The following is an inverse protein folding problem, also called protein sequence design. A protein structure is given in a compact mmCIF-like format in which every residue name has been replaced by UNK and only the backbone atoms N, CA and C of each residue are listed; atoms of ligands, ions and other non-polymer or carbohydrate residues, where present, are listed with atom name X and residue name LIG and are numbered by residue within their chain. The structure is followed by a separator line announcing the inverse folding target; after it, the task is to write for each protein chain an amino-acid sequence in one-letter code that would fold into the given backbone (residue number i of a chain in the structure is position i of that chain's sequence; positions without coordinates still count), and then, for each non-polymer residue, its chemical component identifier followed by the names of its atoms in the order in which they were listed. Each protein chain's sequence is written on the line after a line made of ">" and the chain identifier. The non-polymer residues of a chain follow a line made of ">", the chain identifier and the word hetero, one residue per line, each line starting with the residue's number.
data_IF_399854849264
#
_entry.id   IF_399854849264
#
_cell.length_a   1.000
_cell.length_b   1.000
_cell.length_c   1.000
_cell.angle_alpha   90.00
_cell.angle_beta   90.00
_cell.angle_gamma   90.00
#
_symmetry.space_group_name_H-M   'P 1'
#
loop_
_entity.id
_entity.type
_entity.pdbx_description
1 polymer ?
#
# COMPACT_ATOMS: atom_id res chain seq x y z
N UNK A 1 7.87 47.93 51.23
CA UNK A 1 8.98 47.08 51.24
C UNK A 1 8.02 45.57 51.27
N UNK A 2 6.86 45.42 52.15
CA UNK A 2 6.26 43.99 52.48
C UNK A 2 5.43 43.85 51.04
N UNK A 3 4.79 44.62 50.92
CA UNK A 3 4.32 44.27 49.36
C UNK A 3 4.48 43.88 48.68
N UNK A 4 5.69 44.77 48.19
CA UNK A 4 6.55 43.88 47.10
C UNK A 4 6.90 41.88 47.24
N UNK A 5 7.81 42.16 48.28
CA UNK A 5 7.92 41.01 48.40
C UNK A 5 6.85 39.84 48.62
N UNK A 6 5.91 40.52 49.12
CA UNK A 6 4.61 39.34 49.15
C UNK A 6 4.02 38.86 47.52
N UNK A 7 4.21 40.39 46.35
CA UNK A 7 4.03 39.87 45.30
C UNK A 7 4.79 38.61 44.48
N UNK A 8 6.02 39.27 44.98
CA UNK A 8 7.34 38.49 44.48
C UNK A 8 7.26 36.68 45.05
N UNK A 9 6.76 36.56 46.01
CA UNK A 9 6.73 35.84 46.53
C UNK A 9 5.05 35.00 45.84
N UNK A 10 3.82 35.15 45.70
CA UNK A 10 2.83 34.75 45.18
C UNK A 10 3.29 34.44 43.41
N UNK A 11 4.07 35.25 42.65
CA UNK A 11 4.31 34.86 41.59
C UNK A 11 5.74 33.89 40.91
N UNK A 12 6.35 33.67 42.54
CA UNK A 12 7.36 32.34 42.56
C UNK A 12 6.69 31.27 42.75
N UNK A 13 5.72 31.40 43.85
CA UNK A 13 4.44 29.97 43.82
C UNK A 13 3.78 29.77 42.44
N UNK A 14 3.43 30.87 41.66
CA UNK A 14 2.35 30.21 40.11
C UNK A 14 3.36 29.75 39.31
N UNK A 15 4.38 30.43 39.05
CA UNK A 15 5.85 29.88 38.39
C UNK A 15 6.14 28.39 38.99
N UNK A 16 6.82 28.18 40.17
CA UNK A 16 7.10 26.80 40.44
C UNK A 16 6.20 25.61 39.81
N UNK A 17 4.47 26.34 40.34
CA UNK A 17 3.36 25.44 39.70
C UNK A 17 3.35 25.46 38.33
N UNK A 18 3.67 26.07 37.75
CA UNK A 18 2.98 26.38 36.12
C UNK A 18 4.47 25.36 35.26
N UNK A 19 5.98 25.29 35.88
CA UNK A 19 6.83 24.38 35.75
C UNK A 19 6.52 23.02 36.16
N UNK A 20 6.26 22.62 37.17
CA UNK A 20 5.47 21.50 37.26
C UNK A 20 4.56 20.87 36.93
N UNK A 21 3.43 21.82 36.44
CA UNK A 21 2.71 21.63 35.13
C UNK A 21 2.99 21.06 33.96
N UNK A 22 4.31 21.75 33.27
CA UNK A 22 4.85 21.68 32.50
C UNK A 22 5.58 20.08 32.22
N UNK A 23 6.45 20.05 33.53
CA UNK A 23 7.71 18.98 33.82
C UNK A 23 6.23 17.69 33.68
N UNK A 24 5.28 17.55 34.46
CA UNK A 24 4.08 16.68 34.47
C UNK A 24 3.76 15.99 32.99
N UNK A 25 3.88 17.58 32.19
CA UNK A 25 2.52 16.97 31.09
C UNK A 25 4.12 16.28 30.16
N UNK A 26 4.85 17.12 30.01
CA UNK A 26 6.23 16.96 29.40
C UNK A 26 6.58 15.41 29.45
N UNK A 27 6.80 15.19 30.66
CA UNK A 27 7.12 13.32 31.27
C UNK A 27 6.55 12.77 31.01
N UNK A 28 5.07 13.39 30.53
CA UNK A 28 3.77 12.27 30.76
C UNK A 28 3.27 11.73 28.74
N UNK A 29 3.78 13.02 28.05
CA UNK A 29 4.01 13.01 26.96
C UNK A 29 5.35 12.13 26.57
N UNK A 30 6.74 12.47 27.13
CA UNK A 30 7.74 11.51 26.98
C UNK A 30 7.70 9.85 27.31
N UNK A 31 6.17 9.37 27.80
CA UNK A 31 7.07 8.10 28.38
C UNK A 31 5.83 7.69 28.25
N UNK A 32 4.13 8.42 28.10
CA UNK A 32 3.05 7.86 28.24
C UNK A 32 2.06 7.26 26.85
N UNK A 33 2.82 8.00 26.23
CA UNK A 33 1.97 7.38 24.25
C UNK A 33 3.04 7.61 23.26
N UNK A 34 3.51 6.14 23.19
CA UNK A 34 3.93 6.26 21.78
C UNK A 34 2.54 6.84 20.62
N UNK A 35 2.38 7.22 19.78
CA UNK A 35 1.57 7.85 19.16
C UNK A 35 1.71 8.04 18.02
N UNK A 36 1.51 7.57 16.77
CA UNK A 36 1.17 7.68 15.42
C UNK A 36 -0.19 8.49 14.72
N UNK A 37 -0.18 9.51 14.08
CA UNK A 37 -0.81 10.13 13.22
C UNK A 37 -0.47 9.91 11.91
N UNK A 38 -1.99 9.05 11.62
CA UNK A 38 -2.10 9.10 9.83
C UNK A 38 -2.56 10.48 9.23
N UNK A 39 -1.61 10.67 8.45
CA UNK A 39 -1.79 12.02 7.37
C UNK A 39 -2.04 12.15 6.31
N UNK A 40 -2.34 10.57 5.80
CA UNK A 40 -2.63 11.06 4.02
C UNK A 40 -2.47 8.67 4.41
N UNK A 41 -3.75 8.52 3.51
CA UNK A 41 -3.42 7.30 2.64
C UNK A 41 -3.78 7.23 1.46
N UNK A 42 -2.58 6.82 0.32
CA UNK A 42 -3.10 6.67 -1.12
C UNK A 42 -3.21 5.16 -1.72
N UNK A 43 -4.28 4.81 -2.36
CA UNK A 43 -4.38 4.04 -3.16
C UNK A 43 -3.47 4.38 -4.47
N UNK A 44 -2.26 3.54 -5.05
CA UNK A 44 -1.84 3.78 -6.35
C UNK A 44 -1.65 2.65 -7.34
N UNK A 45 -2.85 2.81 -8.22
CA UNK A 45 -3.14 1.82 -9.29
C UNK A 45 -2.60 2.13 -10.89
N UNK A 46 -1.34 1.37 -10.78
CA UNK A 46 -0.55 1.72 -12.57
C UNK A 46 -1.71 0.51 -13.19
N UNK A 47 -1.25 0.92 -14.61
CA UNK A 47 -2.01 0.16 -15.74
C UNK A 47 -1.17 -1.04 -16.05
N UNK A 48 -0.28 -1.16 -16.28
CA UNK A 48 0.31 -2.62 -16.26
C UNK A 48 1.22 -3.14 -14.97
N UNK A 49 1.98 -2.25 -14.11
CA UNK A 49 2.40 -2.44 -12.51
C UNK A 49 1.58 -3.04 -11.61
N UNK A 50 2.00 -4.17 -10.39
CA UNK A 50 1.30 -4.04 -9.23
C UNK A 50 0.48 -2.90 -8.80
N UNK A 51 -0.53 -2.79 -8.17
CA UNK A 51 -1.49 -1.86 -7.39
C UNK A 51 -0.42 -1.77 -5.60
N UNK A 52 -0.46 -0.89 -5.06
CA UNK A 52 0.09 -0.80 -3.78
C UNK A 52 -1.06 0.50 -2.96
N UNK A 53 -0.56 0.19 -1.74
CA UNK A 53 -0.79 1.82 -1.12
C UNK A 53 0.80 2.17 -0.33
N UNK A 54 0.43 3.49 -0.31
CA UNK A 54 0.95 4.41 0.55
C UNK A 54 0.43 5.40 1.65
N UNK A 55 1.21 4.77 3.12
CA UNK A 55 0.54 5.77 3.63
C UNK A 55 1.72 6.89 4.56
N UNK A 56 1.48 8.00 4.89
CA UNK A 56 1.68 8.71 5.33
C UNK A 56 1.26 9.42 6.69
N UNK A 57 2.32 9.32 7.87
CA UNK A 57 2.46 8.73 9.29
C UNK A 57 3.42 9.74 9.62
N UNK A 58 2.81 10.31 11.02
CA UNK A 58 3.44 11.53 11.64
C UNK A 58 4.01 10.52 13.21
N UNK A 59 4.73 10.73 13.83
CA UNK A 59 5.51 10.42 15.17
C UNK A 59 5.19 11.66 16.01
N UNK A 60 3.98 11.55 16.79
CA UNK A 60 3.22 12.37 17.36
C UNK A 60 4.28 12.15 18.69
N UNK A 61 4.62 11.93 18.99
CA UNK A 61 5.64 10.76 20.37
C UNK A 61 6.61 12.52 20.36
N UNK A 62 7.01 12.39 21.66
CA UNK A 62 8.54 13.55 21.99
C UNK A 62 9.84 12.02 21.72
N UNK A 63 9.39 10.50 21.68
CA UNK A 63 10.63 9.71 21.83
C UNK A 63 10.39 9.33 20.21
N UNK A 64 11.45 8.70 19.85
CA UNK A 64 11.74 7.84 18.93
C UNK A 64 10.82 6.32 18.71
N UNK A 65 10.06 6.22 17.82
CA UNK A 65 9.52 4.53 18.39
C UNK A 65 9.91 3.58 17.00
N UNK A 66 9.90 2.50 17.40
CA UNK A 66 10.14 1.60 16.36
C UNK A 66 8.92 0.57 16.48
N UNK A 67 8.69 0.70 14.86
CA UNK A 67 7.48 -0.01 13.98
C UNK A 67 8.06 -1.77 13.86
N UNK A 68 7.26 -2.17 13.94
CA UNK A 68 7.37 -3.58 13.50
C UNK A 68 6.40 -4.11 12.55
N UNK A 69 5.15 -3.85 12.43
CA UNK A 69 3.87 -4.03 11.51
C UNK A 69 2.69 -3.11 11.43
N UNK A 70 2.57 -2.97 10.17
CA UNK A 70 1.38 -1.95 9.93
C UNK A 70 0.45 -2.52 9.34
N UNK A 71 -1.39 -2.11 9.62
CA UNK A 71 -2.21 -2.94 9.04
C UNK A 71 -2.99 -1.68 8.60
N UNK A 72 -3.77 -2.12 7.85
CA UNK A 72 -5.23 -1.20 7.71
C UNK A 72 -6.09 -1.88 8.36
N UNK A 73 -6.95 -1.32 8.06
CA UNK A 73 -8.23 -1.98 9.34
C UNK A 73 -9.57 -1.44 8.24
N UNK A 74 -10.03 -2.34 7.71
CA UNK A 74 -11.69 -2.20 7.24
C UNK A 74 -13.07 -2.43 7.78
N UNK A 75 -13.90 -1.24 8.44
CA UNK A 75 -15.24 -1.91 8.60
C UNK A 75 -15.74 -2.83 9.98
N UNK A 76 -14.20 -2.40 10.83
CA UNK A 76 -13.80 -3.82 11.82
C UNK A 76 -14.09 -5.11 11.68
N UNK A 77 -13.50 -5.70 10.46
CA UNK A 77 -14.03 -6.55 10.16
C UNK A 77 -12.80 -7.08 9.43
N UNK A 78 -12.21 -6.64 8.57
CA UNK A 78 -11.30 -6.93 7.17
C UNK A 78 -9.86 -6.33 7.97
N UNK A 79 -9.02 -6.97 7.61
CA UNK A 79 -7.12 -6.45 8.12
C UNK A 79 -6.63 -6.36 6.56
N UNK A 80 -5.52 -5.71 6.24
CA UNK A 80 -4.81 -5.52 5.08
C UNK A 80 -3.29 -5.53 5.78
N UNK A 81 -2.46 -6.54 5.32
CA UNK A 81 -1.25 -6.20 6.00
C UNK A 81 -0.55 -5.24 4.80
N UNK A 82 -0.21 -3.97 5.53
CA UNK A 82 0.76 -3.00 4.66
C UNK A 82 2.04 -3.24 4.64
N UNK A 83 2.85 -3.44 5.61
CA UNK A 83 4.34 -3.52 6.09
C UNK A 83 4.57 -4.53 7.01
N UNK A 84 5.44 -5.61 6.77
CA UNK A 84 6.36 -6.01 8.00
C UNK A 84 7.70 -5.79 7.79
N UNK A 85 8.31 -5.50 9.11
CA UNK A 85 9.42 -5.41 9.29
C UNK A 85 10.37 -6.72 10.00
N UNK A 86 11.70 -7.28 9.30
CA UNK A 86 12.15 -8.07 9.97
C UNK A 86 12.87 -7.25 11.31
N UNK A 87 13.52 -6.49 10.64
CA UNK A 87 14.23 -5.06 11.46
C UNK A 87 13.13 -4.26 11.58
N UNK A 88 12.74 -3.78 12.94
CA UNK A 88 11.97 -2.57 12.87
C UNK A 88 12.27 -1.40 12.90
N UNK A 89 11.31 -0.77 11.96
CA UNK A 89 11.66 0.68 11.54
C UNK A 89 11.83 1.70 12.59
N UNK A 90 12.52 2.27 12.72
CA UNK A 90 12.95 3.10 13.73
C UNK A 90 12.52 4.75 13.41
N UNK A 91 11.75 5.40 13.65
CA UNK A 91 11.52 6.89 13.24
C UNK A 91 11.47 7.58 14.68
N UNK A 92 12.12 8.91 14.39
CA UNK A 92 12.24 9.79 15.19
C UNK A 92 11.38 11.01 15.84
N UNK A 93 11.39 10.97 17.24
CA UNK A 93 10.50 12.48 17.45
C UNK A 93 9.86 13.23 16.64
N UNK A 94 8.93 13.92 16.80
CA UNK A 94 8.19 14.37 15.61
C UNK A 94 8.45 14.61 14.33
N UNK A 95 8.67 13.69 13.63
CA UNK A 95 8.62 13.33 12.35
C UNK A 95 7.78 12.71 11.57
N UNK A 96 7.59 12.85 10.25
CA UNK A 96 6.74 12.58 9.17
C UNK A 96 7.65 11.22 8.26
N UNK A 97 6.72 10.10 8.25
CA UNK A 97 7.28 9.38 7.17
C UNK A 97 6.77 8.86 6.30
N UNK A 98 6.90 8.12 5.50
CA UNK A 98 5.94 7.52 4.72
C UNK A 98 6.42 5.47 4.69
N UNK A 99 5.44 4.99 5.01
CA UNK A 99 5.67 3.18 4.65
C UNK A 99 4.91 2.93 2.78
N UNK A 100 5.58 2.13 2.39
CA UNK A 100 4.89 1.39 1.06
C UNK A 100 4.82 0.06 1.21
N UNK A 101 3.42 -0.24 0.80
CA UNK A 101 3.32 -1.50 0.75
C UNK A 101 3.46 -2.23 -0.47
N UNK A 102 4.26 -3.32 -0.28
CA UNK A 102 4.68 -3.99 -1.21
C UNK A 102 3.66 -4.01 -2.45
N UNK A 103 4.26 -4.41 -3.51
CA UNK A 103 3.00 -4.15 -5.28
C UNK A 103 2.13 -5.61 -4.95
N UNK A 104 1.08 -5.84 -4.87
CA UNK A 104 0.51 -7.13 -5.57
C UNK A 104 -0.07 -6.80 -6.95
N UNK A 105 -0.69 -8.10 -7.76
CA UNK A 105 -1.26 -7.50 -8.93
C UNK A 105 -2.79 -7.55 -8.61
N UNK A 106 -3.36 -7.86 -7.71
CA UNK A 106 -4.67 -7.69 -7.39
C UNK A 106 -5.13 -8.01 -5.79
N UNK A 107 -5.27 -6.49 -4.67
CA UNK A 107 -5.78 -7.08 -3.69
C UNK A 107 -7.60 -6.81 -3.93
N UNK A 108 -7.95 -7.79 -3.23
CA UNK A 108 -9.85 -7.61 -3.39
C UNK A 108 -10.25 -6.89 -2.48
N UNK A 109 -10.27 -5.86 -2.15
CA UNK A 109 -10.88 -4.80 -1.82
C UNK A 109 -12.01 -4.24 -2.52
N UNK A 110 -13.24 -4.43 -1.96
CA UNK A 110 -14.41 -3.79 -2.20
C UNK A 110 -13.83 -2.31 -2.75
N UNK A 111 -14.43 -1.78 -3.93
CA UNK A 111 -14.02 -1.27 -4.30
C UNK A 111 -14.82 0.05 -3.26
N UNK A 112 -16.01 -0.14 -2.99
CA UNK A 112 -16.28 0.70 -1.86
C UNK A 112 -15.85 1.01 -0.39
N UNK A 113 -15.15 0.23 -0.20
CA UNK A 113 -13.87 0.01 1.05
C UNK A 113 -12.65 0.72 0.85
N UNK A 114 -12.35 0.85 -1.00
CA UNK A 114 -11.40 1.35 -0.82
C UNK A 114 -11.76 3.20 -1.43
N UNK A 115 -13.14 3.67 -1.52
CA UNK A 115 -13.44 4.46 -1.86
C UNK A 115 -14.16 5.31 -0.33
N UNK A 116 -13.90 4.66 0.84
CA UNK A 116 -14.27 4.97 2.06
C UNK A 116 -14.11 5.97 3.11
N UNK A 117 -14.73 7.03 3.14
CA UNK A 117 -13.83 8.12 3.35
C UNK A 117 -12.87 7.95 5.05
N UNK A 118 -13.15 6.82 5.87
CA UNK A 118 -12.77 6.89 6.90
C UNK A 118 -11.82 5.49 6.80
N UNK A 119 -10.69 4.91 7.66
CA UNK A 119 -10.06 4.20 7.72
C UNK A 119 -9.24 4.21 9.00
N UNK A 120 -9.24 2.98 9.23
CA UNK A 120 -8.37 2.40 10.74
C UNK A 120 -7.11 1.75 10.50
N UNK A 121 -5.58 2.74 10.95
CA UNK A 121 -4.30 2.46 10.92
C UNK A 121 -4.18 1.61 12.44
N UNK A 122 -3.65 0.24 12.47
CA UNK A 122 -3.37 0.05 13.47
C UNK A 122 -2.07 -0.80 13.10
N UNK A 123 -1.00 0.05 14.13
CA UNK A 123 0.45 -0.41 13.62
C UNK A 123 0.73 -0.50 15.47
N UNK A 124 1.64 -2.01 14.86
CA UNK A 124 2.49 -2.68 16.10
C UNK A 124 4.01 -1.79 16.47
N UNK A 125 3.81 -2.38 17.71
CA UNK A 125 5.67 -1.45 18.11
C UNK A 125 6.06 -2.57 18.84
N UNK A 126 7.33 -2.20 19.16
CA UNK A 126 8.04 -2.81 19.69
C UNK A 126 7.53 -2.99 21.44
N UNK A 127 7.54 -1.65 21.75
CA UNK A 127 7.22 -1.35 23.03
C UNK A 127 5.36 -1.48 23.46
N UNK A 128 4.89 -1.64 22.36
CA UNK A 128 3.55 -1.56 22.70
C UNK A 128 2.82 -1.22 21.03
N UNK A 129 1.80 -0.25 20.78
CA UNK A 129 0.90 -0.63 19.94
C UNK A 129 -0.15 1.08 19.52
N UNK A 130 -0.03 1.60 18.34
CA UNK A 130 -0.57 2.79 17.96
C UNK A 130 -1.64 2.53 16.96
N UNK A 131 -2.54 3.40 17.34
CA UNK A 131 -3.98 2.98 16.75
C UNK A 131 -4.14 4.52 16.24
N UNK A 132 -4.65 4.47 14.60
CA UNK A 132 -4.85 5.89 14.29
C UNK A 132 -5.92 5.54 13.77
N UNK A 133 -7.22 6.64 13.83
CA UNK A 133 -8.37 6.95 12.71
C UNK A 133 -8.45 7.87 11.75
N UNK A 134 -8.38 7.44 10.72
CA UNK A 134 -8.07 8.52 9.22
C UNK A 134 -9.78 8.95 8.92
N UNK A 135 -9.84 9.93 8.30
CA UNK A 135 -11.03 10.47 8.21
C UNK A 135 -11.07 11.72 6.36
N UNK A 136 -11.66 11.25 5.84
CA UNK A 136 -11.17 12.48 4.51
C UNK A 136 -12.28 13.70 5.15
N UNK A 137 -13.25 13.79 5.69
CA UNK A 137 -14.13 14.79 5.74
C UNK A 137 -13.58 15.59 7.14
N UNK A 138 -11.92 15.32 7.42
CA UNK A 138 -11.66 15.83 8.17
C UNK A 138 -11.56 15.70 10.29
N UNK A 139 -11.64 16.92 10.92
CA UNK A 139 -12.25 16.43 12.26
C UNK A 139 -13.29 15.69 12.90
N UNK A 140 -14.47 16.47 11.75
CA UNK A 140 -15.72 15.96 12.12
C UNK A 140 -15.82 14.85 11.87
N UNK A 141 -15.37 14.54 10.97
CA UNK A 141 -15.82 13.13 10.32
C UNK A 141 -15.15 11.76 10.95
N UNK A 142 -13.80 12.67 11.59
CA UNK A 142 -13.15 11.20 12.40
C UNK A 142 -13.72 11.14 13.90
N UNK A 143 -13.95 12.10 14.51
CA UNK A 143 -14.73 12.11 15.75
C UNK A 143 -16.19 10.77 15.60
N UNK A 144 -16.77 11.58 14.42
CA UNK A 144 -18.32 10.18 14.45
C UNK A 144 -17.74 9.06 13.88
N UNK A 145 -16.03 8.79 13.10
CA UNK A 145 -15.97 7.56 12.96
C UNK A 145 -15.26 6.87 14.17
N UNK A 146 -14.54 7.55 14.67
CA UNK A 146 -14.24 6.93 16.34
C UNK A 146 -15.54 6.99 17.20
N UNK A 147 -16.63 7.66 17.48
CA UNK A 147 -18.04 7.16 18.33
C UNK A 147 -18.62 5.93 17.86
N UNK A 148 -18.50 5.65 16.90
CA UNK A 148 -19.58 4.63 15.77
C UNK A 148 -18.43 3.47 16.16
N UNK A 149 -17.25 3.67 16.10
CA UNK A 149 -16.21 2.73 16.26
C UNK A 149 -15.78 2.28 17.54
N UNK A 150 -16.40 3.03 18.46
CA UNK A 150 -15.83 3.12 20.11
C UNK A 150 -15.45 1.73 20.63
N UNK A 151 -16.46 1.14 20.54
CA UNK A 151 -16.43 -0.93 21.11
C UNK A 151 -14.92 -1.15 20.97
N UNK A 152 -15.21 -1.64 19.32
CA UNK A 152 -14.35 -1.39 18.26
C UNK A 152 -12.88 -1.14 19.32
N UNK A 153 -12.54 0.00 19.17
CA UNK A 153 -11.33 0.94 19.60
C UNK A 153 -10.91 0.21 21.21
N UNK A 154 -12.15 0.26 21.89
CA UNK A 154 -11.83 0.06 23.20
C UNK A 154 -11.35 -1.48 22.91
N UNK A 155 -11.82 -2.67 22.58
CA UNK A 155 -10.87 -3.51 22.44
C UNK A 155 -9.89 -3.92 21.95
N UNK A 156 -9.89 -3.15 21.00
CA UNK A 156 -8.07 -2.83 20.09
C UNK A 156 -7.18 -2.71 21.24
N UNK A 157 -7.37 -1.77 21.90
CA UNK A 157 -6.17 -1.20 22.90
C UNK A 157 -6.05 -2.33 23.87
N UNK A 158 -7.80 -2.97 24.96
CA UNK A 158 -7.20 -3.84 25.68
C UNK A 158 -6.82 -5.21 25.25
N UNK A 159 -7.04 -5.60 24.20
CA UNK A 159 -6.59 -6.94 23.62
C UNK A 159 -6.14 -6.72 22.27
N UNK A 160 -5.15 -6.23 21.96
CA UNK A 160 -4.97 -5.66 20.02
C UNK A 160 -4.78 -7.05 19.66
N UNK A 161 -3.86 -7.82 20.03
CA UNK A 161 -3.54 -9.33 19.75
C UNK A 161 -4.53 -10.09 19.31
N UNK A 162 -5.38 -10.63 19.91
CA UNK A 162 -6.95 -11.25 19.86
C UNK A 162 -7.79 -10.29 19.13
N UNK A 163 -7.57 -9.13 18.73
CA UNK A 163 -8.94 -8.33 18.39
C UNK A 163 -8.17 -8.57 16.21
N UNK A 164 -7.36 -8.05 15.88
CA UNK A 164 -6.26 -8.54 14.70
C UNK A 164 -5.96 -9.41 14.25
N UNK A 165 -6.44 -11.44 15.69
CA UNK A 165 -6.08 -12.54 14.68
C UNK A 165 -7.67 -12.91 14.23
N UNK A 166 -8.78 -12.34 15.13
CA UNK A 166 -10.12 -12.20 14.33
C UNK A 166 -10.73 -11.58 13.74
N UNK A 167 -9.89 -10.59 12.87
CA UNK A 167 -9.88 -9.87 11.49
C UNK A 167 -9.92 -10.72 10.31
N UNK A 168 -10.53 -10.92 9.47
CA UNK A 168 -10.60 -11.34 8.39
C UNK A 168 -9.31 -10.85 7.45
N UNK A 169 -8.42 -11.60 7.08
CA UNK A 169 -7.14 -10.87 5.59
C UNK A 169 -7.76 -10.57 4.64
N UNK A 170 -7.28 -9.50 4.29
CA UNK A 170 -7.79 -9.57 2.86
C UNK A 170 -6.99 -9.87 1.62
N UNK A 171 -7.17 -10.88 0.91
CA UNK A 171 -6.48 -11.71 0.12
C UNK A 171 -5.98 -10.54 -1.14
N UNK A 172 -4.55 -11.84 -1.57
CA UNK A 172 -4.09 -10.75 -2.48
C UNK A 172 -3.05 -11.64 -3.09
N UNK A 173 -2.81 -11.57 -4.63
CA UNK A 173 -2.23 -12.10 -5.42
C UNK A 173 -0.76 -11.57 -6.13
N UNK A 174 0.09 -11.80 -6.28
CA UNK A 174 1.09 -11.72 -7.19
C UNK A 174 1.48 -11.97 -8.13
N UNK A 175 1.46 -11.90 -9.38
CA UNK A 175 2.15 -12.31 -11.10
C UNK A 175 3.36 -11.52 -10.97
N UNK A 176 4.54 -12.48 -10.72
CA UNK A 176 6.01 -12.11 -10.72
C UNK A 176 6.50 -12.34 -12.37
N UNK A 177 7.28 -11.16 -12.60
CA UNK A 177 8.36 -11.12 -13.69
C UNK A 177 9.37 -10.84 -13.38
N UNK A 178 10.32 -11.57 -13.28
CA UNK A 178 11.48 -11.36 -12.30
C UNK A 178 11.45 -10.36 -11.27
N UNK A 179 11.77 -9.17 -10.82
CA UNK A 179 11.90 -8.52 -9.55
C UNK A 179 10.47 -7.50 -9.80
N UNK A 180 10.19 -7.82 -11.21
CA UNK A 180 8.45 -6.44 -11.31
C UNK A 180 7.13 -7.65 -10.62
N UNK A 181 6.06 -6.95 -10.48
CA UNK A 181 4.74 -7.45 -10.06
C UNK A 181 4.00 -6.71 -11.35
N UNK A 182 3.26 -7.81 -12.26
CA UNK A 182 2.54 -6.97 -13.10
C UNK A 182 0.82 -7.14 -12.85
N UNK A 183 0.33 -6.28 -13.26
CA UNK A 183 -1.45 -5.98 -12.88
C UNK A 183 -1.84 -7.36 -13.82
N UNK A 184 -3.09 -7.70 -12.97
CA UNK A 184 -4.23 -9.08 -13.38
C UNK A 184 -4.30 -8.86 -15.08
N UNK A 185 -4.47 -7.94 -15.29
CA UNK A 185 -4.70 -7.22 -16.75
C UNK A 185 -3.48 -7.13 -17.91
N UNK A 186 -2.67 -7.57 -17.80
CA UNK A 186 -1.10 -7.98 -18.36
C UNK A 186 -1.46 -9.64 -19.26
N UNK A 187 -1.16 -9.49 -20.21
CA UNK A 187 -2.18 -10.84 -20.61
C UNK A 187 -0.30 -11.14 -21.89
N UNK A 188 0.24 -10.38 -22.46
CA UNK A 188 1.58 -10.68 -23.10
C UNK A 188 2.73 -9.98 -22.69
N UNK A 189 3.50 -10.29 -22.84
CA UNK A 189 5.13 -9.76 -22.61
C UNK A 189 5.84 -10.45 -24.07
N UNK A 190 5.96 -8.84 -24.24
CA UNK A 190 7.10 -8.84 -25.82
C UNK A 190 8.08 -8.61 -25.18
N UNK A 191 9.57 -9.46 -25.60
CA UNK A 191 10.67 -9.39 -25.88
C UNK A 191 11.17 -8.53 -27.11
N UNK A 192 12.24 -7.82 -26.90
CA UNK A 192 12.51 -7.09 -28.15
C UNK A 192 13.96 -6.66 -27.88
N UNK A 193 14.92 -7.40 -28.66
CA UNK A 193 16.12 -7.70 -28.94
C UNK A 193 16.74 -6.34 -29.71
N UNK A 194 17.06 -5.12 -29.12
CA UNK A 194 18.02 -4.71 -30.12
C UNK A 194 19.85 -5.20 -29.85
N UNK A 195 20.74 -4.54 -30.73
CA UNK A 195 22.31 -4.98 -30.59
C UNK A 195 22.86 -3.99 -29.27
N UNK A 196 22.82 -5.53 -28.06
CA UNK A 196 23.64 -4.80 -26.97
C UNK A 196 21.94 -5.01 -25.69
N UNK A 197 20.95 -5.11 -25.99
CA UNK A 197 19.69 -4.31 -25.04
C UNK A 197 18.85 -5.41 -25.51
N UNK A 198 17.99 -5.88 -24.06
CA UNK A 198 16.65 -6.23 -24.45
C UNK A 198 15.71 -5.61 -23.61
N UNK A 199 14.64 -5.04 -24.18
CA UNK A 199 13.40 -4.11 -24.02
C UNK A 199 12.34 -5.05 -23.31
N UNK A 200 11.75 -4.99 -22.32
CA UNK A 200 10.61 -5.71 -22.04
C UNK A 200 9.25 -4.72 -22.55
N UNK A 201 7.90 -4.94 -22.93
CA UNK A 201 6.80 -4.78 -23.13
C UNK A 201 5.90 -5.41 -22.52
N UNK A 202 4.77 -5.00 -21.84
CA UNK A 202 3.54 -5.31 -21.40
C UNK A 202 2.53 -5.47 -22.21
N UNK A 203 1.55 -5.96 -22.25
CA UNK A 203 0.55 -6.26 -23.39
C UNK A 203 -0.73 -6.48 -22.61
N UNK A 204 -1.40 -5.49 -22.55
CA UNK A 204 -2.74 -6.24 -21.80
C UNK A 204 -3.74 -6.75 -22.73
N UNK A 205 -4.85 -7.03 -21.85
CA UNK A 205 -6.04 -7.79 -22.42
C UNK A 205 -6.54 -7.41 -23.60
N UNK A 206 -6.52 -5.70 -23.20
CA UNK A 206 -6.99 -4.90 -24.14
C UNK A 206 -6.36 -4.46 -25.16
N UNK A 207 -5.03 -5.15 -25.44
CA UNK A 207 -3.93 -4.69 -26.52
C UNK A 207 -3.49 -3.71 -26.41
N UNK A 208 -3.22 -3.21 -25.15
CA UNK A 208 -2.28 -1.62 -24.96
C UNK A 208 -0.64 -2.07 -24.82
N UNK A 209 -0.26 -1.05 -24.53
CA UNK A 209 1.27 -1.38 -24.60
C UNK A 209 2.17 -0.58 -23.78
N UNK A 210 3.00 -1.06 -22.73
CA UNK A 210 3.79 -0.16 -21.59
C UNK A 210 4.17 0.92 -21.88
N UNK A 211 4.77 0.39 -23.48
CA UNK A 211 6.01 1.79 -24.19
C UNK A 211 5.28 1.70 -25.68
N UNK A 212 5.70 2.57 -25.93
CA UNK A 212 5.56 3.03 -27.51
C UNK A 212 6.24 2.82 -27.97
N UNK A 213 6.56 1.80 -28.77
CA UNK A 213 7.39 1.29 -30.09
C UNK A 213 7.15 1.36 -31.18
N UNK A 214 5.99 1.14 -31.84
CA UNK A 214 5.49 1.71 -33.06
C UNK A 214 4.83 3.51 -33.01
N UNK A 215 5.34 4.01 -34.35
CA UNK A 215 5.56 5.26 -34.55
C UNK A 215 4.19 5.44 -35.36
N UNK A 216 3.84 4.27 -36.03
CA UNK A 216 2.60 4.24 -36.91
C UNK A 216 1.36 4.54 -36.23
N UNK A 217 0.31 5.36 -36.94
CA UNK A 217 -0.59 6.18 -35.64
C UNK A 217 -2.03 4.80 -35.50
N UNK A 218 -1.32 4.29 -36.61
CA UNK A 218 -2.48 2.71 -36.72
C UNK A 218 -2.18 1.94 -35.35
N UNK A 219 -0.89 1.86 -34.65
CA UNK A 219 -0.22 0.88 -33.57
C UNK A 219 -0.10 1.97 -33.12
N UNK A 220 0.06 2.64 -32.31
CA UNK A 220 0.14 4.02 -31.30
C UNK A 220 -0.87 3.91 -29.99
N UNK A 221 -2.03 3.88 -30.43
CA UNK A 221 -2.65 2.96 -29.01
C UNK A 221 -3.10 1.58 -28.70
N UNK A 222 -1.74 0.57 -29.19
CA UNK A 222 -2.04 -0.61 -28.90
C UNK A 222 -1.97 -1.42 -30.26
N UNK A 223 -2.29 -3.11 -30.24
CA UNK A 223 -2.06 -3.85 -31.02
C UNK A 223 -3.70 -4.53 -31.16
N UNK A 224 -4.33 -3.98 -30.08
CA UNK A 224 -5.74 -5.07 -29.77
C UNK A 224 -6.30 -6.18 -29.41
N UNK A 225 -6.88 -6.17 -29.20
CA UNK A 225 -7.51 -7.51 -28.91
C UNK A 225 -7.20 -9.13 -29.76
N UNK A 226 -7.18 -10.15 -29.18
CA UNK A 226 -6.66 -11.31 -29.85
C UNK A 226 -6.22 -12.39 -29.07
N UNK A 227 -6.28 -13.62 -29.73
CA UNK A 227 -5.50 -14.64 -29.54
C UNK A 227 -3.94 -14.58 -29.32
N UNK A 228 -3.36 -15.66 -28.78
CA UNK A 228 -1.63 -14.99 -28.92
C UNK A 228 -1.06 -15.50 -30.84
N UNK A 229 -1.72 -16.23 -30.99
CA UNK A 229 -1.10 -16.38 -33.01
C UNK A 229 -1.66 -15.00 -33.73
N UNK A 230 -3.04 -14.54 -33.42
CA UNK A 230 -3.66 -13.45 -34.03
C UNK A 230 -2.45 -11.80 -33.15
N UNK A 231 -2.19 -11.91 -32.19
CA UNK A 231 -1.49 -10.53 -31.44
C UNK A 231 0.26 -11.02 -32.14
N UNK A 232 0.47 -12.04 -32.46
CA UNK A 232 1.71 -12.51 -32.97
C UNK A 232 2.07 -11.95 -34.65
N UNK A 233 1.28 -12.54 -35.09
CA UNK A 233 0.93 -12.03 -36.79
C UNK A 233 0.91 -10.84 -36.85
N UNK A 234 -0.20 -10.05 -36.18
CA UNK A 234 -0.26 -7.92 -36.59
C UNK A 234 1.09 -7.41 -35.63
N UNK A 235 1.82 -8.14 -34.86
CA UNK A 235 2.84 -8.14 -34.12
C UNK A 235 3.71 -8.55 -35.41
N UNK A 236 3.91 -8.95 -36.25
CA UNK A 236 5.10 -9.69 -37.15
C UNK A 236 4.89 -8.38 -38.18
N UNK A 237 3.39 -8.36 -38.54
CA UNK A 237 3.50 -6.80 -39.74
C UNK A 237 3.92 -5.74 -38.81
N UNK A 238 3.92 -5.03 -37.62
CA UNK A 238 3.83 -3.94 -37.05
C UNK A 238 5.38 -3.70 -37.21
N UNK A 239 5.96 -4.83 -36.91
CA UNK A 239 7.63 -4.95 -37.11
C UNK A 239 7.98 -4.89 -38.48
N UNK A 240 7.60 -5.81 -39.25
CA UNK A 240 7.70 -6.04 -40.83
C UNK A 240 7.55 -4.25 -41.56
N UNK A 241 6.50 -3.53 -41.34
CA UNK A 241 6.50 -2.58 -41.26
C UNK A 241 7.29 -1.27 -41.56
N UNK A 242 7.56 -1.42 -39.73
CA UNK A 242 8.28 -0.14 -39.64
C UNK A 242 9.89 -0.32 -39.48
N UNK A 243 10.04 -1.47 -39.66
CA UNK A 243 11.53 -1.96 -39.73
C UNK A 243 12.37 -2.59 -40.85
N UNK A 244 11.81 -2.20 -41.80
CA UNK A 244 12.01 -3.10 -43.21
C UNK A 244 13.76 -3.84 -43.72
N UNK A 245 14.69 -2.70 -42.67
CA UNK A 245 16.22 -3.27 -43.16
C UNK A 245 16.55 -3.50 -41.93
N UNK A 246 15.79 -3.23 -40.84
CA UNK A 246 16.63 -3.64 -39.17
C UNK A 246 16.36 -5.14 -38.87
N UNK A 247 17.67 -6.11 -38.31
CA UNK A 247 16.92 -7.16 -37.74
C UNK A 247 16.80 -7.08 -36.44
N UNK A 248 15.61 -6.61 -36.37
CA UNK A 248 14.82 -6.81 -35.18
C UNK A 248 14.44 -8.10 -34.80
N UNK A 249 14.97 -8.98 -33.52
CA UNK A 249 14.38 -9.80 -33.62
C UNK A 249 13.46 -9.34 -32.18
N UNK A 250 12.11 -10.39 -32.06
CA UNK A 250 10.84 -10.32 -31.04
C UNK A 250 10.38 -11.18 -30.63
N UNK A 251 10.09 -11.67 -29.24
CA UNK A 251 10.01 -12.90 -28.54
C UNK A 251 9.06 -12.49 -28.08
N UNK A 252 7.72 -13.20 -28.03
CA UNK A 252 6.25 -12.90 -27.25
C UNK A 252 5.78 -13.99 -26.67
N UNK A 253 5.57 -13.90 -25.50
CA UNK A 253 5.27 -14.51 -24.45
C UNK A 253 3.80 -14.34 -23.55
N UNK A 254 3.00 -15.81 -23.36
CA UNK A 254 2.26 -15.25 -22.44
C UNK A 254 2.47 -15.35 -21.09
N UNK A 255 1.85 -14.79 -20.02
CA UNK A 255 2.18 -14.00 -18.94
C UNK A 255 2.10 -15.38 -18.11
N UNK A 256 1.11 -16.48 -18.52
CA UNK A 256 1.50 -17.71 -17.53
C UNK A 256 2.30 -18.90 -18.10
N UNK A 257 2.90 -18.48 -18.83
CA UNK A 257 4.47 -19.44 -19.62
C UNK A 257 5.62 -18.88 -18.67
N UNK A 258 5.70 -17.66 -18.47
CA UNK A 258 6.91 -16.66 -18.10
C UNK A 258 7.01 -16.23 -16.77
N UNK A 259 6.08 -15.78 -16.12
CA UNK A 259 5.82 -15.50 -14.57
C UNK A 259 5.42 -16.40 -13.46
N UNK A 260 5.63 -16.21 -12.13
CA UNK A 260 5.61 -16.37 -11.37
C UNK A 260 4.15 -15.88 -10.56
N UNK A 261 3.72 -17.12 -9.92
CA UNK A 261 2.24 -17.26 -8.83
C UNK A 261 2.36 -17.17 -7.51
N UNK A 262 2.12 -15.80 -7.08
CA UNK A 262 2.01 -15.94 -5.37
C UNK A 262 0.74 -15.37 -4.78
N UNK A 263 0.03 -15.69 -3.99
CA UNK A 263 -0.98 -15.99 -3.05
C UNK A 263 -0.74 -15.59 -1.44
N UNK A 264 -1.25 -15.44 -0.83
CA UNK A 264 -1.29 -14.95 0.58
C UNK A 264 -2.46 -15.89 1.01
N UNK A 265 -3.62 -16.64 0.93
CA UNK A 265 -4.38 -17.89 1.19
C UNK A 265 -4.79 -18.49 0.21
N UNK A 266 -4.56 -20.03 -0.44
CA UNK A 266 -5.05 -20.71 -1.78
C UNK A 266 -6.67 -21.23 -0.91
N UNK A 267 -7.15 -21.26 0.15
CA UNK A 267 -8.24 -21.53 -0.19
C UNK A 267 -9.68 -20.32 0.24
N UNK A 268 -9.08 -19.24 -0.55
CA UNK A 268 -9.96 -18.06 -0.29
C UNK A 268 -10.84 -17.80 -1.42
N UNK A 269 -12.81 -18.05 -1.03
CA UNK A 269 -13.47 -18.14 -2.19
C UNK A 269 -13.75 -16.72 -2.75
N UNK A 270 -12.67 -15.80 -2.52
CA UNK A 270 -13.15 -14.65 -3.26
C UNK A 270 -12.28 -13.96 -4.34
N UNK A 271 -11.44 -15.12 -4.52
CA UNK A 271 -9.82 -14.79 -5.74
C UNK A 271 -10.43 -14.70 -6.86
N UNK A 272 -9.81 -13.34 -7.76
CA UNK A 272 -10.82 -13.78 -9.39
C UNK A 272 -10.49 -15.00 -10.26
N UNK A 273 -11.82 -16.17 -9.77
CA UNK A 273 -11.61 -17.34 -10.52
C UNK A 273 -10.81 -17.32 -11.69
N UNK A 274 -11.52 -16.49 -12.50
CA UNK A 274 -10.83 -16.49 -14.16
C UNK A 274 -9.59 -16.74 -14.03
N UNK A 275 -8.49 -15.86 -12.85
CA UNK A 275 -7.16 -15.75 -12.78
C UNK A 275 -6.48 -16.85 -12.62
N UNK A 276 -7.39 -17.60 -11.54
CA UNK A 276 -6.90 -18.54 -10.95
C UNK A 276 -6.95 -20.01 -11.65
N UNK A 277 -8.39 -20.37 -11.98
CA UNK A 277 -8.24 -21.15 -13.20
C UNK A 277 -7.64 -21.03 -14.16
N UNK A 278 -7.05 -20.17 -15.00
CA UNK A 278 -5.76 -19.58 -15.88
C UNK A 278 -4.44 -20.16 -15.66
N UNK A 279 -4.01 -20.28 -14.11
CA UNK A 279 -2.96 -20.07 -13.83
C UNK A 279 -2.79 -21.62 -12.79
N UNK A 280 -3.98 -22.24 -12.50
CA UNK A 280 -4.04 -23.71 -11.89
C UNK A 280 -4.45 -24.82 -12.88
N UNK A 281 -4.97 -24.51 -14.68
CA UNK A 281 -5.44 -25.20 -14.99
C UNK A 281 -3.93 -25.56 -16.06
N UNK A 282 -2.93 -24.90 -15.69
CA UNK A 282 -1.50 -25.25 -16.92
C UNK A 282 -0.57 -25.52 -15.85
N UNK A 283 -0.96 -25.80 -14.58
CA UNK A 283 -0.18 -26.21 -13.77
C UNK A 283 -0.43 -27.97 -13.62
N UNK A 284 -0.77 -28.77 -14.43
CA UNK A 284 -1.57 -30.14 -14.08
C UNK A 284 -0.61 -30.47 -15.72
#
# INVERSE_FOLDING_TARGET
>A
MEILNDINIVLQIITNICILCITIYTTFLQLGSASIRGLFVQYKRQQFLGEYFILQLYNTSLSSISIREVYLIFNNEKKLLIKKYDVPLLVESRRSFQIEMDPVSNCLIDYKVLLNENYLVFIKLVDGNSICTFSTSGLKGRIKFWGQNYKFLKNLKRNPRNVIDRLDSIEWYKICYGDVILRDIVNFILLIKSEGSVQTVFITKSGSMSERYFSDGKWERGIGTGTYQEIKERLTEAFKAEFKEEVLEFELYKVEDVCNFQISNPLGYNLNYEVLKKWLENNV
#
